data_IF_013170620327
#
_entry.id   IF_013170620327
#
_cell.length_a   1.000
_cell.length_b   1.000
_cell.length_c   1.000
_cell.angle_alpha   90.00
_cell.angle_beta   90.00
_cell.angle_gamma   90.00
#
_symmetry.space_group_name_H-M   'P 1'
#
loop_
_entity.id
_entity.type
_entity.pdbx_description
1 polymer ?
#
# COMPACT_ATOMS: atom_id res chain seq x y z
N UNK A 1 -19.05 -26.20 14.29
CA UNK A 1 -18.75 -25.23 14.69
C UNK A 1 -17.62 -24.49 13.59
N UNK A 2 -16.72 -24.90 13.02
CA UNK A 2 -15.50 -24.14 11.97
C UNK A 2 -16.45 -23.32 10.89
N UNK A 3 -17.26 -23.61 9.95
CA UNK A 3 -17.70 -23.28 9.01
C UNK A 3 -18.17 -21.92 9.47
N UNK A 4 -18.99 -21.18 10.06
CA UNK A 4 -18.96 -19.78 10.54
C UNK A 4 -18.20 -18.89 11.44
N UNK A 5 -16.68 -19.31 11.81
CA UNK A 5 -15.59 -18.61 11.75
C UNK A 5 -15.32 -17.99 10.81
N UNK A 6 -14.99 -18.65 9.51
CA UNK A 6 -14.80 -17.60 8.29
C UNK A 6 -15.57 -16.52 7.96
N UNK A 7 -17.10 -16.84 8.22
CA UNK A 7 -18.33 -15.72 7.67
C UNK A 7 -17.82 -14.66 8.78
N UNK A 8 -18.10 -15.22 10.27
CA UNK A 8 -18.00 -14.21 11.33
C UNK A 8 -16.43 -13.52 11.46
N UNK A 9 -15.27 -13.86 10.84
CA UNK A 9 -14.20 -13.54 10.58
C UNK A 9 -14.51 -12.23 9.27
N UNK A 10 -15.07 -12.31 8.49
CA UNK A 10 -15.63 -11.67 7.12
C UNK A 10 -16.28 -10.46 7.09
N UNK A 11 -17.09 -10.65 8.23
CA UNK A 11 -18.00 -9.44 8.53
C UNK A 11 -17.15 -8.55 9.66
N UNK A 12 -16.49 -9.11 10.78
CA UNK A 12 -15.64 -8.45 10.92
C UNK A 12 -13.98 -7.55 11.02
N UNK A 13 -14.06 -8.57 9.69
CA UNK A 13 -13.09 -7.81 8.94
C UNK A 13 -13.70 -6.85 7.74
N UNK A 14 -14.89 -6.97 7.40
CA UNK A 14 -16.04 -5.82 6.39
C UNK A 14 -15.83 -4.49 7.11
N UNK A 15 -15.95 -3.83 8.15
CA UNK A 15 -16.08 -2.99 8.71
C UNK A 15 -14.63 -2.03 8.40
N UNK A 16 -13.61 -3.27 8.80
CA UNK A 16 -12.13 -2.64 8.48
C UNK A 16 -12.47 -2.56 7.13
N UNK A 17 -12.43 -3.46 6.15
CA UNK A 17 -12.23 -3.17 4.41
C UNK A 17 -13.42 -1.95 4.01
N UNK A 18 -14.60 -1.63 5.06
CA UNK A 18 -15.25 -0.41 4.56
C UNK A 18 -14.98 0.79 5.19
N UNK A 19 -13.75 0.65 5.83
CA UNK A 19 -13.09 2.23 6.04
C UNK A 19 -11.65 1.95 5.40
N UNK A 20 -11.09 1.11 4.78
CA UNK A 20 -10.63 1.18 3.58
C UNK A 20 -10.57 2.28 2.63
N UNK A 21 -10.31 3.56 2.36
CA UNK A 21 -10.52 4.19 1.30
C UNK A 21 -9.90 3.78 0.04
N UNK A 22 -8.52 3.23 0.10
CA UNK A 22 -7.80 3.04 -0.84
C UNK A 22 -7.54 1.26 -1.09
N UNK A 23 -8.11 0.48 -2.12
CA UNK A 23 -7.47 -0.59 -2.19
C UNK A 23 -6.43 -1.26 -3.77
N UNK A 24 -5.73 -1.77 -3.56
CA UNK A 24 -4.64 -2.58 -4.70
C UNK A 24 -4.58 -4.01 -4.86
N UNK A 25 -4.97 -4.33 -5.91
CA UNK A 25 -4.28 -5.39 -6.23
C UNK A 25 -3.99 -5.45 -7.62
N UNK A 26 -2.57 -6.62 -7.53
CA UNK A 26 -1.39 -6.38 -8.94
C UNK A 26 -0.31 -7.30 -8.56
N UNK A 27 0.65 -7.18 -9.78
CA UNK A 27 2.15 -8.02 -9.31
C UNK A 27 2.73 -7.07 -9.12
N UNK A 28 4.25 -7.48 -8.31
CA UNK A 28 4.95 -7.10 -7.78
C UNK A 28 6.52 -8.27 -8.38
N UNK A 29 7.44 -7.19 -8.83
CA UNK A 29 8.55 -7.23 -8.82
C UNK A 29 9.71 -6.71 -8.24
N UNK A 30 10.52 -8.21 -8.12
CA UNK A 30 11.60 -7.72 -6.79
C UNK A 30 13.12 -8.45 -7.77
N UNK A 31 14.13 -8.00 -7.38
CA UNK A 31 15.25 -8.45 -7.76
C UNK A 31 15.53 -9.36 -7.90
N UNK A 32 15.89 -10.95 -8.81
CA UNK A 32 15.78 -12.04 -8.29
C UNK A 32 14.60 -12.85 -8.12
N UNK A 33 13.50 -12.05 -7.99
CA UNK A 33 12.16 -13.43 -7.88
C UNK A 33 11.14 -13.38 -9.41
N UNK A 34 10.57 -14.72 -9.16
CA UNK A 34 9.94 -15.31 -10.32
C UNK A 34 8.35 -14.05 -10.45
N UNK A 35 8.16 -13.22 -9.46
CA UNK A 35 7.15 -12.15 -9.65
C UNK A 35 6.16 -12.75 -8.39
N UNK A 36 5.43 -11.82 -7.62
CA UNK A 36 4.67 -11.80 -6.47
C UNK A 36 3.61 -11.24 -6.76
N UNK A 37 2.41 -11.89 -6.18
CA UNK A 37 0.97 -11.39 -6.15
C UNK A 37 0.98 -10.23 -5.05
N UNK A 38 0.59 -9.20 -5.02
CA UNK A 38 0.47 -7.95 -4.44
C UNK A 38 -1.12 -7.31 -4.05
N UNK A 39 -1.53 -7.39 -3.02
CA UNK A 39 -2.48 -6.57 -2.45
C UNK A 39 -2.15 -5.68 -1.41
N UNK A 40 -2.90 -4.34 -1.42
CA UNK A 40 -2.94 -3.37 -0.66
C UNK A 40 -4.04 -2.71 -0.38
N UNK A 41 -4.39 -2.46 1.28
CA UNK A 41 -5.09 -1.60 1.96
C UNK A 41 -4.82 -0.43 2.31
N UNK A 42 -5.35 0.82 2.36
CA UNK A 42 -4.64 2.39 2.97
C UNK A 42 -5.80 2.55 3.19
N UNK A 43 -5.56 3.49 4.06
CA UNK A 43 -6.54 3.99 5.32
C UNK A 43 -5.68 5.51 5.33
N UNK A 44 -6.12 6.59 4.53
CA UNK A 44 -6.09 8.05 5.32
C UNK A 44 -6.25 8.27 6.67
N UNK A 45 -5.61 8.61 7.22
CA UNK A 45 -5.74 8.58 8.77
C UNK A 45 -5.63 10.29 9.46
N UNK A 46 -4.52 10.81 9.02
CA UNK A 46 -4.57 12.25 9.23
C UNK A 46 -4.29 12.51 8.59
N UNK A 47 -5.16 14.07 7.26
CA UNK A 47 -4.66 15.04 6.29
C UNK A 47 -4.66 16.97 6.99
N UNK A 48 -3.77 17.26 7.81
CA UNK A 48 -3.67 18.53 8.12
C UNK A 48 -3.62 19.30 7.02
N UNK A 49 -4.18 20.65 6.75
CA UNK A 49 -3.74 21.76 5.89
C UNK A 49 -2.11 22.13 6.09
N UNK A 50 -1.14 21.55 5.48
CA UNK A 50 0.50 21.74 5.61
C UNK A 50 0.96 22.11 4.28
N UNK A 51 2.04 22.49 4.75
CA UNK A 51 2.85 23.53 3.59
C UNK A 51 3.69 22.11 2.33
N UNK A 52 3.72 20.89 3.48
CA UNK A 52 4.28 19.54 2.19
C UNK A 52 3.41 19.19 1.61
N UNK A 53 2.33 19.57 1.74
CA UNK A 53 0.63 18.87 1.18
C UNK A 53 1.16 17.74 1.66
N UNK A 54 1.30 16.90 3.07
CA UNK A 54 1.17 15.42 3.10
C UNK A 54 0.38 14.83 4.18
N UNK A 55 -0.02 13.51 3.85
CA UNK A 55 -1.08 12.91 4.99
C UNK A 55 -0.16 12.28 5.35
N UNK A 56 -0.63 11.22 6.37
CA UNK A 56 -0.52 10.45 7.15
C UNK A 56 -1.69 9.24 6.60
N UNK A 57 -1.09 8.01 6.51
CA UNK A 57 -2.27 6.66 6.29
C UNK A 57 -1.51 5.74 7.10
N UNK A 58 -2.66 4.61 7.54
CA UNK A 58 -2.23 3.13 7.97
C UNK A 58 -2.68 2.26 7.17
N UNK A 59 -2.21 1.43 6.75
CA UNK A 59 -2.57 0.15 5.88
C UNK A 59 -1.84 -1.05 5.73
N UNK A 60 -2.59 -2.09 4.87
CA UNK A 60 -2.13 -3.92 5.36
C UNK A 60 -1.07 -3.75 3.70
N UNK A 61 -0.35 -4.58 3.33
CA UNK A 61 0.53 -5.33 1.93
C UNK A 61 0.33 -6.48 2.47
N UNK A 62 -0.23 -7.12 1.37
CA UNK A 62 0.28 -8.81 1.35
C UNK A 62 0.76 -8.99 0.59
N UNK A 63 2.24 -9.76 -0.35
CA UNK A 63 2.64 -10.12 -1.06
C UNK A 63 3.30 -11.86 -0.55
N UNK A 64 3.46 -12.23 -1.85
CA UNK A 64 3.36 -13.84 -1.88
C UNK A 64 4.86 -13.79 -2.14
N UNK A 65 5.54 -14.89 -1.72
CA UNK A 65 7.21 -15.19 -1.55
C UNK A 65 7.66 -14.95 -2.85
N UNK A 66 7.42 -15.53 -3.91
CA UNK A 66 7.87 -15.31 -5.48
C UNK A 66 9.74 -15.45 -5.14
N UNK A 67 10.36 -16.04 -4.55
CA UNK A 67 11.34 -16.23 -4.05
C UNK A 67 12.00 -14.42 -3.79
N UNK A 68 11.20 -13.41 -3.25
CA UNK A 68 11.92 -12.37 -2.99
C UNK A 68 11.93 -12.34 -1.48
N UNK A 69 13.31 -11.48 -1.10
CA UNK A 69 13.91 -11.32 -0.24
C UNK A 69 13.15 -10.42 0.68
N UNK A 70 12.33 -10.31 0.36
CA UNK A 70 10.80 -9.75 1.42
C UNK A 70 9.75 -9.66 1.31
N UNK A 71 8.64 -10.78 1.61
CA UNK A 71 7.18 -10.90 1.28
C UNK A 71 6.46 -11.97 2.71
N UNK A 72 5.19 -11.43 2.66
CA UNK A 72 4.65 -11.97 3.96
C UNK A 72 3.53 -10.72 4.00
N UNK A 73 2.56 -10.55 5.27
CA UNK A 73 1.90 -9.68 5.20
C UNK A 73 2.46 -8.50 6.44
N UNK A 74 2.47 -7.45 5.43
CA UNK A 74 3.40 -6.24 6.10
C UNK A 74 2.10 -5.23 6.71
N UNK A 75 1.62 -5.58 8.22
CA UNK A 75 0.86 -4.16 8.67
C UNK A 75 1.91 -2.72 8.84
N UNK A 76 1.17 -1.91 8.09
CA UNK A 76 1.78 -0.64 8.23
C UNK A 76 1.02 0.79 8.96
N UNK A 77 1.29 0.42 10.12
CA UNK A 77 0.70 1.39 11.46
C UNK A 77 0.81 2.96 10.86
N UNK A 78 1.74 3.39 9.89
CA UNK A 78 2.39 4.67 9.21
C UNK A 78 2.88 4.86 8.07
N UNK A 79 2.44 5.61 7.18
CA UNK A 79 2.76 5.54 5.71
C UNK A 79 2.58 6.86 6.18
N UNK A 80 3.93 7.98 5.69
CA UNK A 80 3.64 9.15 5.59
C UNK A 80 4.09 9.20 3.86
N UNK A 81 3.10 10.06 3.14
CA UNK A 81 2.42 10.18 1.72
C UNK A 81 2.86 11.89 1.41
N UNK A 82 3.33 11.94 0.54
CA UNK A 82 3.19 13.76 -0.02
C UNK A 82 3.19 13.56 -1.43
N UNK A 83 1.98 14.98 -2.01
CA UNK A 83 2.05 15.13 -3.18
C UNK A 83 3.08 16.15 -3.98
N UNK A 84 3.61 14.86 -4.96
CA UNK A 84 4.94 15.76 -6.12
C UNK A 84 3.77 16.41 -7.09
N UNK A 85 2.26 16.47 -7.56
CA UNK A 85 1.57 17.17 -8.06
C UNK A 85 1.12 18.03 -7.45
N UNK A 86 1.42 19.64 -8.07
CA UNK A 86 0.96 20.35 -7.05
C UNK A 86 -0.79 20.36 -7.15
N UNK A 87 -0.82 21.07 -5.35
CA UNK A 87 -2.19 20.58 -5.13
C UNK A 87 -3.29 19.57 -5.23
N UNK A 88 -4.02 18.93 -4.40
CA UNK A 88 -4.57 17.84 -3.97
C UNK A 88 -5.64 18.09 -5.12
N UNK A 89 -5.78 18.84 -5.88
CA UNK A 89 -7.55 19.27 -6.41
C UNK A 89 -6.19 19.82 -7.83
N UNK A 90 -5.85 19.77 -8.62
CA UNK A 90 -5.20 20.04 -9.89
C UNK A 90 -6.31 19.56 -10.99
N UNK A 91 -6.65 19.59 -11.89
CA UNK A 91 -7.65 19.42 -13.06
C UNK A 91 -7.04 18.45 -13.91
N UNK A 92 -5.86 17.55 -13.59
CA UNK A 92 -5.30 16.51 -13.61
C UNK A 92 -5.77 15.00 -13.27
N UNK A 93 -5.95 14.12 -14.32
CA UNK A 93 -6.68 12.77 -13.77
C UNK A 93 -5.86 11.99 -12.90
N UNK A 94 -4.49 12.34 -12.65
CA UNK A 94 -3.88 11.30 -12.16
C UNK A 94 -3.37 11.65 -10.70
N UNK A 95 -2.27 10.96 -10.10
CA UNK A 95 -1.94 11.16 -8.78
C UNK A 95 -0.72 10.76 -8.98
N UNK A 96 0.60 11.54 -8.28
CA UNK A 96 1.88 11.58 -7.96
C UNK A 96 2.68 11.50 -6.74
N UNK A 97 2.94 10.22 -5.72
CA UNK A 97 2.66 10.61 -4.83
C UNK A 97 4.63 9.95 -4.21
N UNK A 98 5.21 11.23 -3.14
CA UNK A 98 6.23 10.64 -2.86
C UNK A 98 5.90 9.51 -1.22
N UNK A 99 6.44 8.60 -0.80
CA UNK A 99 6.11 7.73 0.36
C UNK A 99 6.91 7.50 0.96
N UNK A 100 6.95 7.52 2.63
CA UNK A 100 7.37 6.36 3.18
C UNK A 100 6.82 5.98 4.22
N UNK A 101 6.62 4.23 3.44
CA UNK A 101 5.82 3.29 4.90
C UNK A 101 6.56 2.93 6.25
N UNK A 102 6.15 2.81 7.08
CA UNK A 102 6.95 2.46 8.45
C UNK A 102 5.65 0.77 9.12
N UNK A 103 6.23 -0.24 8.69
CA UNK A 103 5.75 -1.62 8.86
C UNK A 103 5.88 -2.60 9.76
N UNK A 104 5.31 -3.85 10.51
CA UNK A 104 6.09 -4.73 10.73
C UNK A 104 5.49 -5.92 9.40
N UNK A 105 6.18 -6.54 9.22
CA UNK A 105 6.03 -7.55 8.38
C UNK A 105 6.12 -9.01 9.21
N UNK A 106 4.84 -9.81 8.93
CA UNK A 106 5.12 -11.32 9.06
C UNK A 106 5.59 -12.16 7.97
N UNK A 107 6.49 -12.14 7.99
CA UNK A 107 7.29 -13.45 7.12
C UNK A 107 6.43 -14.34 6.67
N UNK A 108 5.96 -15.00 5.37
CA UNK A 108 5.12 -16.23 5.37
C UNK A 108 6.48 -17.49 4.65
N UNK A 109 7.89 -16.84 4.88
CA UNK A 109 9.15 -17.63 3.91
C UNK A 109 9.62 -18.55 5.11
N UNK A 110 9.77 -20.03 4.73
CA UNK A 110 10.52 -20.84 5.92
C UNK A 110 11.73 -20.34 6.41
N UNK A 111 11.95 -20.46 7.75
CA UNK A 111 13.41 -19.97 8.48
C UNK A 111 13.20 -18.43 8.25
N UNK A 112 12.62 -17.59 8.02
CA UNK A 112 12.54 -16.46 8.13
C UNK A 112 12.27 -15.39 9.38
N UNK A 113 12.59 -14.81 9.96
CA UNK A 113 11.81 -13.84 11.17
C UNK A 113 11.16 -12.72 10.75
N UNK A 114 10.00 -12.38 11.45
CA UNK A 114 9.08 -11.22 11.17
C UNK A 114 10.14 -10.22 11.75
N UNK A 115 10.35 -9.31 11.02
CA UNK A 115 10.96 -7.59 11.09
C UNK A 115 10.23 -6.59 10.66
N UNK A 116 10.61 -5.35 11.30
CA UNK A 116 10.22 -3.73 10.89
C UNK A 116 10.96 -3.79 9.72
N UNK A 117 9.70 -3.25 8.51
CA UNK A 117 10.20 -2.63 7.38
C UNK A 117 9.88 -1.26 7.16
N UNK A 118 10.82 -0.53 6.84
CA UNK A 118 11.30 0.83 6.05
C UNK A 118 10.74 1.01 4.85
N UNK A 119 9.84 1.68 4.30
CA UNK A 119 9.67 1.61 2.62
C UNK A 119 9.69 3.03 1.84
N UNK A 120 10.65 3.70 1.85
CA UNK A 120 11.15 4.69 0.64
C UNK A 120 10.20 4.33 -0.29
N UNK A 121 9.21 5.09 -1.46
CA UNK A 121 8.48 4.56 -2.58
C UNK A 121 8.24 6.17 -3.19
N UNK A 122 7.84 5.81 -4.51
CA UNK A 122 6.95 6.50 -5.56
C UNK A 122 5.60 5.97 -5.97
N UNK A 123 4.71 6.83 -5.72
CA UNK A 123 3.60 5.99 -6.10
C UNK A 123 2.67 6.86 -7.12
N UNK A 124 2.37 6.62 -8.35
CA UNK A 124 1.55 6.56 -9.47
C UNK A 124 -0.07 6.54 -9.62
N UNK A 125 -0.86 6.77 -9.68
CA UNK A 125 -2.48 6.54 -10.14
C UNK A 125 -2.92 7.18 -11.52
N UNK A 126 -3.27 6.48 -12.05
CA UNK A 126 -4.31 7.18 -13.38
C UNK A 126 -5.63 6.18 -13.21
N UNK A 127 -6.82 6.55 -13.12
CA UNK A 127 -8.01 6.13 -12.92
C UNK A 127 -8.29 4.98 -12.16
N UNK A 128 -8.27 3.32 -12.67
CA UNK A 128 -8.10 1.93 -11.61
C UNK A 128 -6.50 1.84 -11.77
N UNK A 129 -5.66 2.57 -12.39
CA UNK A 129 -4.73 1.44 -12.71
C UNK A 129 -3.07 2.38 -11.59
N UNK A 130 -2.54 1.82 -11.18
CA UNK A 130 -1.00 2.37 -10.09
C UNK A 130 -0.09 1.47 -11.20
N UNK A 131 0.55 2.15 -10.08
CA UNK A 131 2.42 2.07 -10.52
C UNK A 131 2.91 2.62 -8.65
N UNK A 132 3.38 1.54 -8.22
CA UNK A 132 4.70 2.20 -7.24
C UNK A 132 5.68 1.01 -7.31
N UNK A 133 6.75 1.94 -7.22
CA UNK A 133 8.40 1.66 -7.24
C UNK A 133 8.80 1.98 -5.65
N UNK A 134 10.03 1.25 -5.09
CA UNK A 134 10.52 1.75 -4.15
C UNK A 134 11.54 0.47 -3.82
N UNK A 135 11.99 0.65 -2.37
CA UNK A 135 12.79 0.03 -1.85
C UNK A 135 12.02 -0.36 -0.34
N UNK A 136 11.90 -1.87 -0.20
CA UNK A 136 11.68 -2.62 0.89
C UNK A 136 13.45 -2.83 2.04
N UNK A 137 13.03 -2.23 2.97
CA UNK A 137 14.37 -2.27 4.12
C UNK A 137 14.09 -2.93 5.46
N UNK A 138 14.29 -4.18 5.46
CA UNK A 138 13.78 -4.59 6.28
C UNK A 138 14.82 -4.40 7.28
N UNK A 139 15.13 -3.42 8.80
CA UNK A 139 16.02 -3.24 9.08
C UNK A 139 16.27 -4.06 10.50
N UNK A 140 15.55 -4.96 10.48
CA UNK A 140 15.38 -6.36 11.74
C UNK A 140 16.48 -7.38 11.57
N UNK A 141 16.31 -7.61 10.10
CA UNK A 141 16.88 -8.97 9.71
C UNK A 141 18.14 -8.55 8.14
N UNK A 142 18.50 -7.16 8.13
CA UNK A 142 19.38 -6.33 7.54
C UNK A 142 19.49 -6.77 5.87
N UNK A 143 17.93 -7.51 5.49
CA UNK A 143 17.56 -7.18 4.44
C UNK A 143 17.05 -6.27 3.50
N UNK A 144 16.97 -6.06 2.47
CA UNK A 144 17.07 -4.79 1.33
C UNK A 144 16.39 -5.28 -0.22
N UNK A 145 15.07 -5.05 -0.77
CA UNK A 145 14.87 -5.25 -2.38
C UNK A 145 14.41 -4.11 -2.33
N UNK A 146 14.46 -3.81 -4.12
CA UNK A 146 14.35 -3.09 -4.84
C UNK A 146 12.79 -3.54 -5.29
N UNK A 147 12.02 -2.68 -5.65
CA UNK A 147 10.48 -3.18 -6.13
C UNK A 147 9.60 -2.71 -6.73
N UNK A 148 9.10 -3.05 -7.92
CA UNK A 148 7.77 -2.59 -9.08
C UNK A 148 6.62 -3.04 -8.85
N UNK A 149 5.35 -2.39 -8.33
CA UNK A 149 4.15 -2.69 -8.24
C UNK A 149 3.18 -1.88 -9.17
N UNK A 150 2.80 -3.09 -9.55
CA UNK A 150 1.61 -2.65 -10.79
C UNK A 150 0.71 -2.74 -10.97
N UNK A 151 -0.47 -2.76 -10.80
CA UNK A 151 -1.92 -3.38 -11.18
C UNK A 151 -3.23 -2.35 -10.97
N UNK A 152 -4.19 -2.89 -10.55
CA UNK A 152 -5.34 -2.49 -10.71
C UNK A 152 -5.44 -1.93 -8.98
N UNK A 153 -6.06 -0.27 -9.14
CA UNK A 153 -6.80 -0.01 -7.65
C UNK A 153 -8.08 0.72 -7.81
N UNK A 154 -8.77 0.75 -6.67
CA UNK A 154 -9.39 1.61 -6.01
C UNK A 154 -8.89 3.15 -5.59
N UNK A 155 -8.59 3.51 -5.91
CA UNK A 155 -7.03 5.02 -5.35
C UNK A 155 -7.70 6.14 -5.51
N UNK A 156 -6.94 6.97 -5.24
CA UNK A 156 -7.02 8.85 -5.81
C UNK A 156 -7.38 8.59 -6.95
N UNK A 157 -6.42 8.58 -7.54
CA UNK A 157 -6.92 8.38 -9.08
C UNK A 157 -8.61 8.17 -10.04
N UNK A 158 -9.06 6.82 -9.42
CA UNK A 158 -9.98 6.63 -9.21
C UNK A 158 -11.28 7.51 -8.86
N UNK A 159 -11.17 7.94 -8.13
CA UNK A 159 -12.11 9.05 -7.02
C UNK A 159 -11.96 10.13 -7.65
N UNK A 160 -11.13 10.90 -7.94
CA UNK A 160 -10.93 11.62 -9.22
C UNK A 160 -11.67 11.86 -10.19
N UNK A 161 -12.22 10.60 -11.11
CA UNK A 161 -13.31 10.17 -11.62
C UNK A 161 -14.84 10.50 -11.88
N UNK A 162 -15.23 10.63 -10.44
CA UNK A 162 -16.58 10.90 -10.54
C UNK A 162 -16.74 12.39 -10.58
N UNK A 163 -17.72 12.65 -10.62
CA UNK A 163 -18.28 13.98 -10.94
C UNK A 163 -18.24 14.40 -9.26
N UNK A 164 -17.73 15.49 -9.45
CA UNK A 164 -18.22 16.98 -8.29
C UNK A 164 -17.87 16.34 -6.91
N UNK A 165 -16.79 15.12 -6.82
CA UNK A 165 -15.57 14.72 -5.94
C UNK A 165 -14.70 15.49 -5.44
N UNK A 166 -14.81 16.28 -4.14
CA UNK A 166 -13.92 16.80 -3.49
C UNK A 166 -13.06 16.21 -2.73
N UNK A 167 -12.00 15.36 -2.99
CA UNK A 167 -10.39 14.74 -2.20
C UNK A 167 -10.62 16.05 -0.99
N UNK A 168 -11.10 15.81 0.18
CA UNK A 168 -10.63 17.34 0.73
C UNK A 168 -9.12 17.76 1.60
#
# INVERSE_FOLDING_TARGET
>A
MMKKLPILLLFTLLPMLCSAQFFGLGGQYTQKSDGQFFASFSYPTFHPKNKLNSFISSGLDFTTSGGAKISGLNVKPIQLNTFFSEKLFNSTPYTLLLGVDGGYNFDFRHGRKNGIVITPNIYFDYKFLFLKAGYDFDVTNGNNQFFVRAGFCFGMGTIKMFPNTKIW
#
